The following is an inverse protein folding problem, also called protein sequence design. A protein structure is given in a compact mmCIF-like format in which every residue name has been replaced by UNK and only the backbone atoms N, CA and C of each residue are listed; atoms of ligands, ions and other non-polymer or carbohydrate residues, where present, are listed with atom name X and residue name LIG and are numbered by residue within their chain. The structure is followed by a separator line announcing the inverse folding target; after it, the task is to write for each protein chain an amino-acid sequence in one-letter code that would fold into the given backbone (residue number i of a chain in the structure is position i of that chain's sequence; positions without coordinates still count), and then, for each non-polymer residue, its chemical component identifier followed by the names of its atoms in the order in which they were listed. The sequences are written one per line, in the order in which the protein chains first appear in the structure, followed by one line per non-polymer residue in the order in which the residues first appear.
data_IF_588958194002
#
_entry.id   IF_588958194002
#
_cell.length_a   1.000
_cell.length_b   1.000
_cell.length_c   1.000
_cell.angle_alpha   90.00
_cell.angle_beta   90.00
_cell.angle_gamma   90.00
#
_symmetry.space_group_name_H-M   'P 1'
#
loop_
_entity.id
_entity.type
_entity.pdbx_description
1 polymer ?
#
# COMPACT_ATOMS: atom_id res chain seq x y z
N UNK A 1 11.35 1.61 43.97
CA UNK A 1 12.13 1.18 42.96
C UNK A 1 13.31 2.34 42.44
N UNK A 2 14.73 2.40 42.67
CA UNK A 2 15.59 3.23 41.87
C UNK A 2 15.05 3.23 39.97
N UNK A 3 15.16 4.57 39.62
CA UNK A 3 14.71 4.23 38.47
C UNK A 3 16.24 4.38 37.74
N UNK A 4 15.99 2.94 36.55
CA UNK A 4 17.31 2.67 35.82
C UNK A 4 17.60 3.61 34.29
N UNK A 5 18.65 4.40 34.48
CA UNK A 5 18.53 5.24 33.19
C UNK A 5 18.79 4.38 31.84
N UNK A 6 18.56 4.65 31.33
CA UNK A 6 18.43 3.86 29.41
C UNK A 6 20.13 3.75 29.42
N UNK A 7 20.81 4.60 29.88
CA UNK A 7 22.41 4.71 29.32
C UNK A 7 23.04 3.98 29.93
N UNK A 8 22.39 3.22 31.38
CA UNK A 8 22.97 2.01 32.06
C UNK A 8 22.69 0.41 31.95
N UNK A 9 21.88 0.45 30.40
CA UNK A 9 21.33 -0.64 30.10
C UNK A 9 22.59 -1.29 29.00
N UNK A 10 22.72 -2.40 29.27
CA UNK A 10 24.09 -2.85 28.47
C UNK A 10 23.89 -2.91 27.32
N UNK A 11 24.66 -2.61 26.48
CA UNK A 11 25.55 -2.48 25.00
C UNK A 11 24.97 -4.31 24.55
N UNK A 12 24.13 -4.66 24.28
CA UNK A 12 24.05 -5.82 23.37
C UNK A 12 22.97 -6.07 22.20
N UNK A 13 23.04 -6.55 20.88
CA UNK A 13 22.33 -6.80 19.68
C UNK A 13 20.68 -7.15 20.67
N UNK A 14 19.77 -6.47 20.64
CA UNK A 14 18.68 -6.68 20.63
C UNK A 14 18.25 -8.07 20.03
N UNK A 15 17.82 -8.77 21.05
CA UNK A 15 16.99 -10.46 20.62
C UNK A 15 15.92 -9.84 20.41
N UNK A 16 15.31 -10.94 19.20
CA UNK A 16 13.56 -10.96 18.56
C UNK A 16 13.36 -10.74 20.04
N UNK A 17 11.83 -10.32 20.71
CA UNK A 17 11.28 -10.61 22.35
C UNK A 17 12.16 -9.32 23.25
N UNK A 18 12.91 -8.49 22.94
CA UNK A 18 13.94 -7.80 23.74
C UNK A 18 12.52 -6.87 23.72
N UNK A 19 12.36 -5.70 24.90
CA UNK A 19 11.01 -5.16 25.33
C UNK A 19 11.43 -3.61 25.51
N UNK A 20 11.40 -2.72 24.48
CA UNK A 20 11.49 -1.11 24.68
C UNK A 20 10.52 -0.69 25.25
N UNK A 21 11.03 0.54 26.27
CA UNK A 21 9.74 0.94 27.12
C UNK A 21 9.72 1.99 26.28
N UNK A 22 7.98 2.62 26.56
CA UNK A 22 7.69 3.20 25.27
C UNK A 22 6.56 4.16 26.60
N UNK A 23 6.06 5.20 26.40
CA UNK A 23 5.07 5.89 26.74
C UNK A 23 3.53 5.98 25.96
N UNK A 24 2.58 6.20 26.15
CA UNK A 24 1.59 6.37 25.44
C UNK A 24 1.35 7.65 25.33
N UNK A 25 0.90 7.95 24.49
CA UNK A 25 0.35 9.31 23.92
C UNK A 25 -0.36 10.64 24.36
N UNK A 26 -0.63 10.47 26.05
CA UNK A 26 -0.58 10.95 27.00
C UNK A 26 0.10 10.98 27.83
N UNK A 27 1.74 10.29 28.16
CA UNK A 27 2.84 10.33 29.14
C UNK A 27 2.25 9.90 30.17
N UNK A 28 1.38 9.06 30.56
CA UNK A 28 0.71 8.80 31.74
C UNK A 28 1.09 7.30 32.32
N UNK A 29 1.49 7.00 30.95
CA UNK A 29 1.84 4.98 31.75
C UNK A 29 3.01 4.44 30.39
N UNK A 30 4.06 4.00 30.90
CA UNK A 30 5.15 3.41 30.58
C UNK A 30 4.62 1.99 29.54
N UNK A 31 4.57 1.93 28.57
CA UNK A 31 3.62 0.51 27.72
C UNK A 31 5.12 -0.40 27.42
N UNK A 32 5.17 -1.63 27.49
CA UNK A 32 5.94 -2.54 26.70
C UNK A 32 5.51 -2.62 25.65
N UNK A 33 6.30 -2.36 24.33
CA UNK A 33 6.08 -2.64 22.89
C UNK A 33 7.65 -3.57 23.04
N UNK A 34 7.51 -4.69 22.14
CA UNK A 34 8.64 -5.62 21.72
C UNK A 34 8.98 -4.54 20.51
N UNK A 35 10.06 -5.87 20.17
CA UNK A 35 10.78 -5.40 19.18
C UNK A 35 10.24 -5.63 17.70
N UNK A 36 9.90 -7.01 17.99
CA UNK A 36 9.26 -7.92 17.13
C UNK A 36 7.95 -7.26 16.47
N UNK A 37 7.10 -6.15 17.23
CA UNK A 37 5.45 -5.40 17.07
C UNK A 37 6.37 -4.09 15.92
N UNK A 38 7.29 -4.16 16.90
CA UNK A 38 8.01 -2.40 16.18
C UNK A 38 8.14 -3.12 14.28
N UNK A 39 8.79 -4.09 14.37
CA UNK A 39 9.82 -4.61 12.91
C UNK A 39 8.11 -4.93 12.27
N UNK A 40 7.24 -5.57 12.45
CA UNK A 40 5.83 -5.54 12.39
C UNK A 40 5.25 -4.88 11.81
N UNK A 41 5.18 -3.70 12.42
CA UNK A 41 4.69 -2.69 11.52
C UNK A 41 5.39 -2.07 11.17
N UNK A 42 6.55 -1.86 10.84
CA UNK A 42 7.50 -1.81 9.87
C UNK A 42 7.68 -2.23 8.40
N UNK A 43 6.86 -3.74 8.61
CA UNK A 43 7.18 -4.82 7.63
C UNK A 43 5.90 -5.20 6.84
N UNK A 44 4.90 -4.87 7.53
CA UNK A 44 3.37 -5.16 7.09
C UNK A 44 3.03 -4.63 5.44
N UNK A 45 3.81 -5.47 4.80
CA UNK A 45 2.91 -5.69 2.89
C UNK A 45 1.31 -6.30 3.38
N UNK A 46 0.68 -5.72 3.31
CA UNK A 46 -0.49 -5.95 4.19
C UNK A 46 -1.59 -6.09 2.35
N UNK A 47 -2.31 -7.43 2.70
CA UNK A 47 -2.62 -7.76 1.44
C UNK A 47 -4.12 -7.47 2.07
N UNK A 48 -4.85 -6.79 0.79
CA UNK A 48 -6.81 -6.74 0.56
C UNK A 48 -7.10 -7.59 -0.36
N UNK A 49 -8.23 -7.97 -0.22
CA UNK A 49 -8.82 -8.90 -1.87
C UNK A 49 -10.62 -7.17 -1.49
N UNK A 50 -10.46 -6.66 -2.04
CA UNK A 50 -11.70 -5.74 -2.60
C UNK A 50 -12.47 -6.00 -2.96
N UNK A 51 -13.79 -5.68 -2.93
CA UNK A 51 -15.12 -5.93 -3.17
C UNK A 51 -14.73 -5.74 -4.75
N UNK A 52 -15.30 -7.09 -5.33
CA UNK A 52 -15.64 -6.91 -7.04
C UNK A 52 -15.89 -5.90 -7.76
N UNK A 53 -15.09 -5.22 -9.03
CA UNK A 53 -15.19 -4.28 -9.64
C UNK A 53 -16.42 -4.33 -10.83
N UNK A 54 -17.69 -3.56 -10.34
CA UNK A 54 -18.76 -4.14 -11.03
C UNK A 54 -19.22 -3.10 -12.02
N UNK A 55 -18.45 -2.01 -11.89
CA UNK A 55 -18.36 -1.02 -12.84
C UNK A 55 -16.96 -0.09 -13.01
N UNK A 56 -16.94 0.74 -13.82
CA UNK A 56 -15.01 0.99 -14.67
C UNK A 56 -15.28 2.28 -12.89
N UNK A 57 -13.97 2.08 -12.65
CA UNK A 57 -13.68 2.98 -11.49
C UNK A 57 -12.49 4.12 -11.64
N UNK A 58 -13.03 5.67 -10.96
CA UNK A 58 -12.85 6.37 -11.21
C UNK A 58 -12.23 7.22 -9.66
N UNK A 59 -10.66 7.18 -10.02
CA UNK A 59 -10.02 8.04 -8.28
C UNK A 59 -10.09 6.31 -7.44
N UNK A 60 -9.89 5.35 -8.06
CA UNK A 60 -10.11 4.38 -7.09
C UNK A 60 -9.47 3.70 -6.20
N UNK A 61 -10.16 3.67 -4.91
CA UNK A 61 -9.83 3.36 -3.40
C UNK A 61 -9.61 1.74 -3.41
N UNK A 62 -8.64 1.05 -3.50
CA UNK A 62 -8.95 -0.06 -2.97
C UNK A 62 -9.37 -0.50 -1.75
N UNK A 63 -8.34 0.40 -1.09
CA UNK A 63 -7.87 0.32 0.93
C UNK A 63 -7.19 0.63 1.11
N UNK A 64 -7.36 1.63 2.40
CA UNK A 64 -6.62 2.42 2.88
C UNK A 64 -5.34 1.66 3.87
N UNK A 65 -4.23 2.41 3.62
CA UNK A 65 -3.05 1.84 4.25
C UNK A 65 -2.88 0.32 3.66
N UNK A 66 -3.01 -0.36 2.88
CA UNK A 66 -3.05 -1.40 2.06
C UNK A 66 -1.61 -1.41 0.85
N UNK A 67 -1.12 -2.62 0.80
CA UNK A 67 0.21 -2.41 -0.32
C UNK A 67 -0.35 -3.33 -1.50
N UNK A 68 -0.85 -4.25 -1.45
CA UNK A 68 -1.22 -5.58 -2.06
C UNK A 68 -2.61 -5.64 -2.65
N UNK A 69 -2.93 -6.02 -4.00
CA UNK A 69 -4.57 -5.90 -3.56
C UNK A 69 -4.55 -7.34 -4.84
N UNK A 70 -5.48 -7.83 -4.45
CA UNK A 70 -6.25 -9.19 -5.25
C UNK A 70 -7.42 -8.49 -5.79
N UNK A 71 -7.39 -7.88 -7.16
CA UNK A 71 -8.73 -7.56 -7.40
C UNK A 71 -9.50 -8.38 -8.43
N UNK A 72 -10.94 -8.69 -8.40
CA UNK A 72 -11.91 -9.37 -9.28
C UNK A 72 -12.53 -8.12 -10.03
N UNK A 73 -13.19 -9.02 -11.18
CA UNK A 73 -14.08 -8.19 -11.73
C UNK A 73 -15.27 -8.83 -12.74
N UNK A 74 -16.77 -8.44 -12.85
CA UNK A 74 -17.45 -9.54 -13.18
C UNK A 74 -17.79 -9.11 -14.68
N UNK A 75 -16.97 -8.01 -15.51
CA UNK A 75 -16.29 -7.97 -16.55
C UNK A 75 -15.22 -7.53 -17.01
N UNK A 76 -14.88 -7.25 -18.25
CA UNK A 76 -13.91 -6.60 -18.74
C UNK A 76 -13.96 -4.93 -18.05
N UNK A 77 -13.03 -4.40 -17.41
CA UNK A 77 -13.60 -2.98 -16.37
C UNK A 77 -12.02 -2.05 -16.45
N UNK A 78 -12.58 -1.06 -16.64
CA UNK A 78 -11.50 0.08 -16.55
C UNK A 78 -10.65 0.54 -15.42
N UNK A 79 -9.85 0.77 -14.41
CA UNK A 79 -9.36 2.03 -13.30
C UNK A 79 -8.82 3.20 -14.27
N UNK A 80 -9.60 3.99 -14.03
CA UNK A 80 -8.77 5.29 -14.62
C UNK A 80 -7.80 6.32 -13.67
N UNK A 81 -7.82 5.58 -12.76
CA UNK A 81 -6.92 6.55 -11.72
C UNK A 81 -6.93 5.99 -10.51
N UNK A 82 -6.31 6.02 -9.49
CA UNK A 82 -5.87 5.47 -8.29
C UNK A 82 -5.76 6.60 -6.93
N UNK A 83 -6.43 6.50 -5.76
CA UNK A 83 -6.67 8.03 -4.87
C UNK A 83 -5.10 8.26 -4.44
N UNK A 84 -4.77 8.95 -4.48
CA UNK A 84 -3.53 9.49 -4.54
C UNK A 84 -2.55 9.04 -2.94
N UNK A 85 -1.28 8.62 -2.96
CA UNK A 85 -0.69 8.38 -1.65
C UNK A 85 0.37 9.25 -1.52
N UNK A 86 1.26 9.05 -0.12
CA UNK A 86 2.47 9.96 0.13
C UNK A 86 3.29 9.17 -1.06
N UNK A 87 4.23 10.38 -1.27
CA UNK A 87 5.33 10.19 -2.42
C UNK A 87 6.53 8.94 -2.06
N UNK A 88 6.21 8.15 -3.00
CA UNK A 88 7.52 6.67 -2.91
C UNK A 88 6.31 5.69 -2.27
N UNK A 89 4.87 5.92 -1.89
CA UNK A 89 4.23 4.93 -1.72
C UNK A 89 3.98 3.90 -2.64
N UNK A 90 4.19 2.40 -2.92
CA UNK A 90 4.09 1.50 -3.86
C UNK A 90 2.72 0.79 -3.20
N UNK A 91 2.08 0.08 -4.61
CA UNK A 91 1.09 -1.09 -4.57
C UNK A 91 1.37 -1.61 -6.26
N UNK A 92 1.16 -3.26 -5.12
CA UNK A 92 0.78 -4.06 -6.16
C UNK A 92 -0.19 -4.58 -6.14
N UNK A 93 -1.09 -3.97 -7.79
CA UNK A 93 -2.10 -4.42 -8.09
C UNK A 93 -2.39 -6.05 -8.57
N UNK A 94 -2.73 -7.10 -8.76
CA UNK A 94 -2.93 -8.49 -9.07
C UNK A 94 -4.42 -8.87 -9.27
N UNK A 95 -4.33 -9.15 -10.69
CA UNK A 95 -6.08 -9.54 -11.59
C UNK A 95 -6.05 -11.06 -10.53
N UNK A 96 -6.81 -11.54 -10.15
CA UNK A 96 -7.28 -12.58 -9.57
C UNK A 96 -8.62 -13.26 -10.35
N UNK A 97 -8.99 -12.36 -10.91
CA UNK A 97 -10.19 -13.14 -11.30
C UNK A 97 -10.11 -13.98 -12.95
N UNK A 98 -10.79 -14.57 -12.99
CA UNK A 98 -10.77 -16.28 -13.66
C UNK A 98 -10.84 -15.94 -15.34
N UNK A 99 -11.44 -14.89 -15.49
CA UNK A 99 -12.18 -14.72 -16.57
C UNK A 99 -12.05 -13.41 -17.59
N UNK A 100 -11.73 -12.30 -16.50
CA UNK A 100 -12.29 -10.59 -16.92
C UNK A 100 -10.61 -9.87 -16.74
N UNK A 101 -10.61 -9.31 -17.70
CA UNK A 101 -9.28 -8.38 -18.03
C UNK A 101 -9.67 -7.16 -16.76
N UNK A 102 -8.71 -6.68 -16.44
CA UNK A 102 -9.01 -5.17 -15.79
C UNK A 102 -7.62 -4.20 -16.51
N UNK A 103 -8.35 -2.80 -16.94
CA UNK A 103 -7.22 -2.31 -17.56
C UNK A 103 -7.38 -1.03 -16.81
N UNK A 104 -5.89 -0.68 -16.62
CA UNK A 104 -5.54 0.45 -16.03
C UNK A 104 -5.49 1.67 -17.66
N UNK A 105 -5.41 2.54 -17.18
CA UNK A 105 -5.83 3.53 -17.82
C UNK A 105 -5.02 4.94 -17.97
N UNK A 106 -4.48 4.51 -19.03
CA UNK A 106 -2.96 5.77 -18.92
C UNK A 106 -3.51 7.56 -19.30
N UNK A 107 -3.15 8.08 -18.04
CA UNK A 107 -3.30 9.52 -18.33
C UNK A 107 -4.99 10.17 -18.47
N UNK A 108 -5.96 9.10 -18.02
CA UNK A 108 -7.06 9.00 -18.06
C UNK A 108 -7.78 10.32 -17.48
N UNK A 109 -8.57 11.88 -18.36
CA UNK A 109 -9.27 12.60 -17.70
C UNK A 109 -10.32 11.90 -16.97
N UNK A 110 -11.03 11.02 -16.74
CA UNK A 110 -11.70 10.60 -15.87
C UNK A 110 -11.75 10.88 -14.10
N UNK A 111 -10.15 10.30 -14.21
CA UNK A 111 -9.67 10.80 -12.81
C UNK A 111 -9.33 12.21 -12.47
N UNK A 112 -8.98 12.24 -11.46
CA UNK A 112 -8.42 13.81 -10.83
C UNK A 112 -6.74 13.74 -10.92
N UNK A 113 -6.13 14.56 -11.50
CA UNK A 113 -5.12 14.93 -11.86
C UNK A 113 -4.17 14.07 -11.14
N UNK A 114 -4.32 14.35 -9.72
CA UNK A 114 -3.20 13.55 -8.77
C UNK A 114 -3.68 12.23 -8.86
N UNK A 115 -4.30 11.32 -9.59
CA UNK A 115 -4.87 10.28 -9.28
C UNK A 115 -4.63 9.42 -10.76
N UNK A 116 -4.37 10.16 -11.41
CA UNK A 116 -3.93 9.42 -12.77
C UNK A 116 -2.42 8.86 -12.98
N UNK A 117 -2.88 7.84 -13.87
CA UNK A 117 -2.10 6.46 -13.98
C UNK A 117 -1.06 7.01 -14.92
N UNK A 118 0.20 7.15 -15.09
CA UNK A 118 1.25 7.11 -16.09
C UNK A 118 1.65 5.83 -16.21
N UNK A 119 1.37 5.21 -17.47
CA UNK A 119 1.98 3.88 -18.07
C UNK A 119 3.62 4.36 -18.89
N UNK A 120 4.52 3.69 -19.02
CA UNK A 120 5.76 4.04 -19.67
C UNK A 120 5.98 4.09 -20.79
N UNK A 121 4.82 3.55 -21.96
CA UNK A 121 4.27 3.19 -23.12
C UNK A 121 3.52 4.40 -23.53
N UNK A 122 2.62 5.17 -23.22
CA UNK A 122 1.85 5.81 -23.00
C UNK A 122 0.15 5.22 -23.35
N UNK A 123 0.38 4.06 -23.59
CA UNK A 123 -1.03 3.73 -23.53
C UNK A 123 -1.47 2.79 -22.52
N UNK A 124 -2.72 2.52 -22.49
CA UNK A 124 -3.20 1.68 -21.55
C UNK A 124 -2.53 -0.26 -20.90
N UNK A 125 -2.83 0.21 -19.52
CA UNK A 125 -1.93 -1.76 -19.45
C UNK A 125 -2.97 -2.58 -18.58
N UNK A 126 -2.95 -3.57 -19.36
CA UNK A 126 -3.98 -4.63 -18.78
C UNK A 126 -3.51 -5.75 -18.12
N UNK A 127 -3.92 -5.61 -17.21
CA UNK A 127 -3.98 -6.40 -16.23
C UNK A 127 -4.60 -7.93 -16.51
N UNK A 128 -4.12 -9.09 -17.23
CA UNK A 128 -5.27 -10.26 -17.73
C UNK A 128 -5.32 -11.02 -16.48
N UNK A 129 -6.76 -11.82 -17.00
CA UNK A 129 -6.89 -12.25 -16.14
C UNK A 129 -6.37 -13.65 -15.56
N UNK A 130 -6.28 -14.31 -14.60
CA UNK A 130 -5.53 -15.23 -14.03
C UNK A 130 -4.25 -15.11 -13.70
N UNK A 131 -3.89 -14.06 -13.32
CA UNK A 131 -2.78 -13.29 -12.55
C UNK A 131 -1.90 -12.37 -12.82
N UNK A 132 -2.61 -11.40 -14.18
CA UNK A 132 -2.27 -10.47 -14.96
C UNK A 132 -2.11 -9.35 -13.36
N UNK A 133 -0.96 -8.52 -13.55
CA UNK A 133 -0.05 -7.93 -12.51
C UNK A 133 0.42 -6.79 -12.71
N UNK A 134 0.57 -5.05 -11.92
CA UNK A 134 1.69 -3.81 -12.27
C UNK A 134 1.63 -3.73 -10.96
N UNK A 135 2.49 -3.39 -10.61
CA UNK A 135 3.61 -2.90 -9.87
C UNK A 135 3.51 -1.14 -10.12
N UNK A 136 3.09 -0.22 -9.06
CA UNK A 136 2.63 0.66 -8.80
C UNK A 136 3.10 2.08 -7.92
N UNK A 137 4.07 2.86 -8.95
CA UNK A 137 4.95 4.44 -7.16
C UNK A 137 4.19 5.55 -7.63
N UNK A 138 3.57 5.97 -6.01
CA UNK A 138 3.44 7.07 -6.59
C UNK A 138 4.44 8.05 -6.74
N UNK A 139 4.36 8.77 -7.65
CA UNK A 139 5.76 10.08 -7.66
C UNK A 139 4.62 11.52 -7.41
N UNK A 140 5.15 12.02 -6.30
CA UNK A 140 5.00 13.08 -5.17
C UNK A 140 5.27 13.84 -5.92
N UNK A 141 6.66 14.04 -6.84
CA UNK A 141 6.96 15.28 -7.43
C UNK A 141 5.97 15.55 -8.79
N UNK A 142 5.45 14.79 -9.70
CA UNK A 142 4.60 14.91 -10.80
C UNK A 142 3.12 14.82 -10.65
N UNK A 143 2.85 14.03 -8.84
CA UNK A 143 1.29 14.03 -8.25
C UNK A 143 0.70 12.83 -9.22
N UNK A 144 1.47 11.96 -9.60
CA UNK A 144 1.52 10.77 -10.82
C UNK A 144 1.72 9.38 -10.08
N UNK A 145 0.44 8.27 -9.89
CA UNK A 145 0.74 7.12 -10.37
C UNK A 145 1.61 6.30 -11.38
N UNK A 146 3.02 6.03 -11.61
CA UNK A 146 4.00 5.04 -12.13
C UNK A 146 3.36 4.01 -12.29
N UNK A 147 3.29 3.27 -13.41
CA UNK A 147 3.18 1.80 -13.42
C UNK A 147 5.16 1.61 -13.68
N UNK A 148 5.67 0.43 -13.40
CA UNK A 148 6.84 0.23 -13.22
C UNK A 148 6.67 -1.23 -14.36
#
# INVERSE_FOLDING_TARGET
MADVKISELPSGSAAAGAIVPATNAAGTETQKVTIGSIVDLARTNTVESPAEITANRNNYEPGAGKDIFRLTANAARNITGIVARNDGDAILLINVDSTDAITLKHASADSTDVNRILVPWEGDYVLAAKGGAALLVYDGTTDRWRVI
#
